data_IF_737054323993
#
_entry.id   IF_737054323993
#
_cell.length_a   1.000
_cell.length_b   1.000
_cell.length_c   1.000
_cell.angle_alpha   90.00
_cell.angle_beta   90.00
_cell.angle_gamma   90.00
#
_symmetry.space_group_name_H-M   'P 1'
#
loop_
_entity.id
_entity.type
_entity.pdbx_description
1 polymer ?
#
# COMPACT_ATOMS: atom_id res chain seq x y z
N UNK A 1 -19.11 15.17 22.32
CA UNK A 1 -18.03 15.00 21.71
C UNK A 1 -18.02 15.65 20.56
N UNK A 2 -17.32 16.58 19.75
CA UNK A 2 -17.16 17.16 19.22
C UNK A 2 -17.12 16.48 17.68
N UNK A 3 -18.20 16.88 16.50
CA UNK A 3 -17.47 16.24 15.33
C UNK A 3 -17.06 16.80 14.75
N UNK A 4 -15.59 15.90 14.18
CA UNK A 4 -14.58 16.31 13.10
C UNK A 4 -15.17 16.24 12.15
N UNK A 5 -14.88 17.36 11.40
CA UNK A 5 -15.48 17.18 9.72
C UNK A 5 -14.95 16.34 8.88
N UNK A 6 -15.10 15.91 7.69
CA UNK A 6 -15.23 15.15 6.89
C UNK A 6 -13.43 15.07 6.49
N UNK A 7 -13.16 16.53 5.85
CA UNK A 7 -11.80 16.51 5.48
C UNK A 7 -10.99 16.88 6.52
N UNK A 8 -11.25 17.35 7.85
CA UNK A 8 -10.05 17.13 9.23
C UNK A 8 -10.02 15.42 9.33
N UNK A 9 -10.54 15.19 9.09
CA UNK A 9 -10.43 13.22 9.48
C UNK A 9 -10.28 12.58 8.05
N UNK A 10 -9.93 13.22 6.86
CA UNK A 10 -8.85 12.64 5.91
C UNK A 10 -8.06 13.60 6.10
N UNK A 11 -7.22 14.28 6.38
CA UNK A 11 -6.46 14.62 7.18
C UNK A 11 -5.43 14.59 8.05
N UNK A 12 -6.22 13.57 9.28
CA UNK A 12 -5.55 12.85 10.20
C UNK A 12 -5.66 11.50 10.14
N UNK A 13 -6.36 10.67 8.54
CA UNK A 13 -5.74 9.60 8.15
C UNK A 13 -4.24 9.61 7.04
N UNK A 14 -4.13 10.30 7.00
CA UNK A 14 -2.73 10.98 5.88
C UNK A 14 -2.04 11.02 7.10
N UNK A 15 -2.22 11.90 8.16
CA UNK A 15 -1.02 12.67 9.02
C UNK A 15 -0.58 11.19 9.88
N UNK A 16 -1.45 10.41 10.05
CA UNK A 16 -1.30 9.22 11.94
C UNK A 16 -1.54 7.65 11.14
N UNK A 17 -2.59 7.80 10.31
CA UNK A 17 -2.73 6.44 10.09
C UNK A 17 -2.54 5.77 8.65
N UNK A 18 -2.39 6.30 7.47
CA UNK A 18 -1.62 5.71 6.28
C UNK A 18 -0.08 5.61 6.86
N UNK A 19 1.05 6.41 7.70
CA UNK A 19 1.74 5.99 7.84
C UNK A 19 2.20 4.83 8.50
N UNK A 20 1.35 4.34 9.44
CA UNK A 20 1.70 2.91 9.73
C UNK A 20 1.25 1.84 8.71
N UNK A 21 -0.15 2.37 8.44
CA UNK A 21 -0.44 1.06 7.12
C UNK A 21 0.34 0.99 5.75
N UNK A 22 1.17 2.08 5.60
CA UNK A 22 2.28 2.06 4.84
C UNK A 22 3.52 1.79 4.88
N UNK A 23 4.05 1.53 5.94
CA UNK A 23 5.56 1.34 6.70
C UNK A 23 6.00 -0.58 6.40
N UNK A 24 6.82 0.15 6.22
CA UNK A 24 7.84 -1.68 5.31
C UNK A 24 7.33 -2.15 3.76
N UNK A 25 6.05 -1.40 3.15
CA UNK A 25 5.44 -1.67 1.99
C UNK A 25 5.99 -2.04 0.85
N UNK A 26 7.52 -1.00 0.63
CA UNK A 26 8.39 -1.30 0.03
C UNK A 26 9.27 -3.04 -0.62
N UNK A 27 9.31 -2.75 1.17
CA UNK A 27 10.84 -3.79 1.50
C UNK A 27 9.97 -5.35 1.39
N UNK A 28 9.00 -5.24 2.04
CA UNK A 28 7.79 -6.29 2.67
C UNK A 28 6.44 -6.39 1.59
N UNK A 29 6.56 -6.87 0.42
CA UNK A 29 5.27 -6.86 -0.66
C UNK A 29 4.46 -7.58 0.00
N UNK A 30 3.22 -7.31 0.05
CA UNK A 30 2.10 -7.74 0.28
C UNK A 30 1.31 -9.52 0.15
N UNK A 31 2.54 -10.10 -0.48
CA UNK A 31 1.89 -11.48 -1.60
C UNK A 31 0.83 -12.41 -0.35
N UNK A 32 1.05 -12.42 1.07
CA UNK A 32 0.35 -13.13 1.62
C UNK A 32 -1.47 -12.17 1.91
N UNK A 33 -2.48 -13.02 1.44
CA UNK A 33 -3.59 -12.59 1.75
C UNK A 33 -4.07 -12.15 3.17
N UNK A 34 -3.80 -12.63 4.53
CA UNK A 34 -3.88 -12.61 5.37
C UNK A 34 -3.54 -11.40 5.69
N UNK A 35 -2.43 -10.78 5.83
CA UNK A 35 -1.38 -9.95 5.95
C UNK A 35 -2.46 -8.77 5.43
N UNK A 36 -2.77 -8.35 4.20
CA UNK A 36 -2.90 -7.41 3.41
C UNK A 36 -4.30 -7.32 4.18
N UNK A 37 -5.20 -8.19 4.45
CA UNK A 37 -6.53 -8.37 5.29
C UNK A 37 -6.59 -7.26 6.36
N UNK A 38 -5.78 -7.92 7.19
CA UNK A 38 -5.66 -6.79 8.63
C UNK A 38 -5.34 -5.19 8.32
N UNK A 39 -4.82 -4.96 7.42
CA UNK A 39 -4.48 -3.16 6.76
C UNK A 39 -5.49 -2.74 6.16
N UNK A 40 -6.24 -3.39 5.84
CA UNK A 40 -7.51 -3.14 4.83
C UNK A 40 -9.04 -3.41 6.41
N UNK A 41 -8.64 -4.09 7.07
CA UNK A 41 -9.93 -4.00 8.27
C UNK A 41 -9.59 -2.42 8.92
N UNK A 42 -8.30 -2.45 9.16
CA UNK A 42 -7.93 -1.33 9.95
C UNK A 42 -8.07 0.06 9.22
N UNK A 43 -7.98 0.07 7.96
CA UNK A 43 -8.42 1.62 6.97
C UNK A 43 -10.18 1.28 7.02
N UNK A 44 -10.52 0.42 6.77
CA UNK A 44 -12.24 0.56 6.82
C UNK A 44 -12.80 0.76 8.00
N UNK A 45 -12.22 0.42 9.32
CA UNK A 45 -12.94 0.84 10.34
C UNK A 45 -12.37 2.52 10.72
N UNK A 46 -11.66 2.63 10.27
CA UNK A 46 -11.56 4.29 10.58
C UNK A 46 -12.30 5.04 9.25
N UNK A 47 -12.55 4.44 8.18
CA UNK A 47 -13.26 5.53 7.19
C UNK A 47 -15.00 5.22 7.69
N UNK A 48 -15.03 4.08 8.04
CA UNK A 48 -16.85 4.18 8.74
C UNK A 48 -16.73 5.01 9.86
N UNK A 49 -15.72 5.11 10.89
CA UNK A 49 -16.02 5.99 11.85
C UNK A 49 -16.38 6.89 11.60
N UNK A 50 -14.96 7.85 10.82
CA UNK A 50 -14.95 9.13 10.62
C UNK A 50 -16.36 9.67 9.11
N UNK A 51 -16.55 8.57 8.52
CA UNK A 51 -18.48 8.95 7.73
C UNK A 51 -19.77 8.50 8.47
N UNK A 52 -19.54 8.24 10.06
CA UNK A 52 -20.53 7.60 11.13
C UNK A 52 -21.06 6.14 10.35
N UNK A 53 -20.64 5.69 9.33
CA UNK A 53 -21.58 4.32 8.95
C UNK A 53 -21.34 3.19 9.51
N UNK A 54 -22.41 2.25 9.39
CA UNK A 54 -22.38 1.13 10.39
C UNK A 54 -21.61 0.00 9.64
N UNK A 55 -20.65 -1.12 10.32
CA UNK A 55 -19.91 -2.15 9.74
C UNK A 55 -20.03 -2.76 8.75
N UNK A 56 -21.20 -3.27 8.12
CA UNK A 56 -21.57 -3.71 7.28
C UNK A 56 -21.97 -2.79 6.15
N UNK A 57 -21.99 -1.25 6.07
CA UNK A 57 -21.60 -0.55 4.72
C UNK A 57 -21.07 -0.95 4.01
N UNK A 58 -21.53 -0.45 1.79
CA UNK A 58 -20.76 -0.75 0.97
C UNK A 58 -19.43 -0.27 1.24
N UNK A 59 -18.43 -0.81 1.09
CA UNK A 59 -17.08 -0.67 1.06
C UNK A 59 -16.60 0.71 -0.53
N UNK A 60 -17.29 0.36 -1.39
CA UNK A 60 -17.66 1.98 -2.52
C UNK A 60 -17.64 3.09 -2.06
N UNK A 61 -18.59 2.97 -1.36
CA UNK A 61 -18.94 4.50 -0.38
C UNK A 61 -17.68 5.02 0.08
N UNK A 62 -17.25 4.33 0.97
CA UNK A 62 -16.15 4.63 1.98
C UNK A 62 -14.68 5.29 1.31
N UNK A 63 -14.46 4.95 0.02
CA UNK A 63 -13.65 5.39 -0.71
C UNK A 63 -13.99 6.42 -1.86
N UNK A 64 -15.33 6.24 -2.02
CA UNK A 64 -15.95 7.29 -3.08
C UNK A 64 -16.14 8.60 -2.46
N UNK A 65 -16.56 8.49 -1.25
CA UNK A 65 -17.00 9.77 0.04
C UNK A 65 -15.23 10.22 0.30
N UNK A 66 -14.57 9.44 0.54
CA UNK A 66 -13.28 9.99 1.25
C UNK A 66 -12.16 10.39 0.34
N UNK A 67 -12.09 9.52 -0.80
CA UNK A 67 -11.35 10.05 -2.21
C UNK A 67 -9.91 9.45 -1.24
N UNK A 68 -10.10 8.68 -0.50
CA UNK A 68 -8.76 7.58 0.29
C UNK A 68 -8.93 6.28 -0.61
N UNK A 69 -7.25 6.01 -1.16
CA UNK A 69 -7.15 4.90 -2.05
C UNK A 69 -7.18 3.93 -0.65
N UNK A 70 -7.92 2.65 -1.63
CA UNK A 70 -7.71 1.51 -0.95
C UNK A 70 -6.02 1.25 -0.62
N UNK A 71 -6.18 0.45 0.95
CA UNK A 71 -4.59 0.22 0.72
C UNK A 71 -4.01 -0.66 0.49
N UNK A 72 -4.84 -1.58 -0.18
CA UNK A 72 -3.61 -2.33 -1.27
C UNK A 72 -2.89 -2.04 -2.50
N UNK A 73 -4.11 -0.82 -3.20
CA UNK A 73 -3.46 -0.34 -4.01
C UNK A 73 -2.45 0.74 -3.79
N UNK A 74 -2.65 1.09 -2.78
CA UNK A 74 -1.70 1.89 -2.04
C UNK A 74 -0.22 1.83 -2.24
N UNK A 75 -0.15 0.64 -1.13
CA UNK A 75 0.96 -0.30 -0.66
C UNK A 75 1.66 -0.78 -2.35
N UNK A 76 1.25 -1.37 -3.17
CA UNK A 76 1.66 -1.41 -4.65
C UNK A 76 2.27 -0.40 -4.92
N UNK A 77 1.68 0.81 -5.12
CA UNK A 77 2.40 1.74 -5.96
C UNK A 77 3.01 2.50 -5.56
N UNK A 78 3.45 2.62 -4.03
CA UNK A 78 5.19 2.67 -2.92
C UNK A 78 5.74 1.71 -3.46
N UNK A 79 5.76 0.51 -3.68
CA UNK A 79 6.87 -0.82 -4.28
C UNK A 79 6.98 -0.44 -5.41
N UNK A 80 6.46 0.04 -6.41
CA UNK A 80 6.32 0.07 -7.42
C UNK A 80 7.25 1.55 -7.97
N UNK A 81 6.65 2.56 -7.36
CA UNK A 81 7.66 3.84 -6.85
C UNK A 81 8.78 3.65 -6.75
N UNK A 82 9.17 2.65 -5.80
CA UNK A 82 10.53 2.58 -5.61
C UNK A 82 11.10 1.66 -6.20
N UNK A 83 10.57 0.57 -6.64
CA UNK A 83 11.30 -0.02 -8.01
C UNK A 83 11.37 1.46 -9.40
N UNK A 84 11.25 2.14 -9.50
CA UNK A 84 11.27 3.52 -10.81
C UNK A 84 12.51 4.01 -10.42
N UNK A 85 12.54 3.89 -8.53
CA UNK A 85 13.51 4.99 -8.33
C UNK A 85 14.69 4.20 -8.22
N UNK A 86 14.87 3.02 -7.79
CA UNK A 86 15.68 2.16 -8.26
C UNK A 86 16.35 1.96 -9.10
N UNK A 87 16.25 1.52 -10.40
CA UNK A 87 16.65 1.83 -11.65
C UNK A 87 16.42 3.14 -12.45
N UNK A 88 16.15 4.39 -11.90
CA UNK A 88 16.60 5.33 -12.59
C UNK A 88 17.79 6.16 -11.75
N UNK A 89 18.71 5.35 -10.92
CA UNK A 89 19.90 5.74 -10.15
C UNK A 89 21.00 5.56 -11.21
N UNK A 90 22.07 6.37 -10.78
CA UNK A 90 23.09 5.66 -11.20
C UNK A 90 23.83 5.23 -11.51
N UNK A 91 24.47 3.98 -12.43
CA UNK A 91 24.95 2.73 -12.29
C UNK A 91 26.06 2.54 -11.00
N UNK A 92 26.65 3.54 -10.46
CA UNK A 92 27.63 3.26 -9.25
C UNK A 92 26.92 3.23 -8.09
N UNK A 93 25.48 3.57 -8.07
CA UNK A 93 24.66 3.35 -7.02
C UNK A 93 24.21 1.92 -6.36
N UNK A 94 24.86 1.21 -5.15
CA UNK A 94 24.23 0.27 -5.02
C UNK A 94 22.79 -0.47 -5.31
N UNK A 95 22.35 0.76 -4.57
CA UNK A 95 20.25 0.41 -4.85
C UNK A 95 19.97 0.03 -6.63
N UNK A 96 20.64 0.65 -7.56
CA UNK A 96 20.16 0.16 -8.67
C UNK A 96 20.50 -1.19 -9.01
N UNK A 97 22.23 -1.73 -8.47
CA UNK A 97 22.66 -2.80 -8.90
C UNK A 97 22.03 -4.07 -8.26
N UNK A 98 21.73 -3.83 -7.05
CA UNK A 98 21.08 -4.64 -6.35
C UNK A 98 19.43 -5.08 -6.41
N UNK A 99 19.30 -3.84 -7.32
CA UNK A 99 17.53 -3.73 -7.92
C UNK A 99 17.51 -4.78 -9.24
N UNK A 100 18.86 -4.54 -10.15
CA UNK A 100 18.98 -5.15 -11.15
C UNK A 100 19.30 -6.78 -10.50
N UNK A 101 19.98 -6.89 -9.93
CA UNK A 101 20.38 -8.01 -9.35
C UNK A 101 18.47 -8.84 -8.81
N UNK A 102 18.12 -8.25 -8.36
CA UNK A 102 16.91 -8.86 -7.69
C UNK A 102 15.81 -9.35 -9.26
N UNK A 103 15.97 -8.70 -10.39
CA UNK A 103 15.41 -8.79 -11.71
C UNK A 103 16.28 -9.64 -12.41
N UNK A 104 17.67 -9.94 -12.23
CA UNK A 104 18.20 -11.35 -13.15
C UNK A 104 17.76 -12.38 -12.25
N UNK A 105 18.26 -12.50 -10.95
CA UNK A 105 17.31 -13.72 -10.30
C UNK A 105 15.97 -13.43 -10.34
N UNK A 106 14.88 -13.24 -10.63
CA UNK A 106 13.77 -13.31 -11.07
C UNK A 106 13.39 -13.72 -12.63
N UNK A 107 14.49 -13.59 -13.30
CA UNK A 107 14.40 -14.00 -14.56
C UNK A 107 15.10 -15.40 -14.89
N UNK A 108 15.77 -15.45 -13.86
CA UNK A 108 16.38 -17.19 -13.07
C UNK A 108 15.41 -18.12 -12.57
N UNK A 109 14.39 -17.68 -12.34
CA UNK A 109 12.85 -18.35 -11.44
C UNK A 109 13.13 -18.19 -10.26
N UNK A 110 14.57 -17.56 -9.63
CA UNK A 110 14.20 -17.35 -7.93
C UNK A 110 13.30 -16.49 -7.78
N UNK A 111 13.11 -16.76 -6.31
CA UNK A 111 11.44 -15.80 -5.45
C UNK A 111 12.35 -14.59 -4.95
N UNK A 112 11.60 -13.98 -4.54
CA UNK A 112 12.48 -12.35 -4.03
C UNK A 112 10.95 -11.01 -4.81
N UNK A 113 11.82 -9.99 -4.32
CA UNK A 113 10.75 -8.80 -4.82
C UNK A 113 10.38 -8.66 -5.68
N UNK A 114 10.62 -8.82 -7.06
CA UNK A 114 10.34 -8.35 -8.32
C UNK A 114 9.40 -9.49 -8.61
N UNK A 115 8.90 -11.02 -8.07
CA UNK A 115 8.03 -11.85 -8.54
C UNK A 115 7.10 -11.70 -6.78
N UNK A 116 7.27 -11.02 -6.32
CA UNK A 116 6.61 -10.72 -5.75
C UNK A 116 5.38 -9.89 -5.67
N UNK A 117 6.14 -8.50 -6.50
CA UNK A 117 5.04 -7.72 -6.86
C UNK A 117 4.94 -7.92 -8.27
N UNK A 118 5.26 -9.14 -8.53
CA UNK A 118 4.55 -9.39 -10.04
C UNK A 118 3.13 -10.20 -9.24
N UNK A 119 3.29 -11.17 -8.14
CA UNK A 119 1.97 -11.61 -7.82
C UNK A 119 0.93 -10.75 -6.88
N UNK A 120 1.49 -9.85 -6.61
CA UNK A 120 0.63 -9.28 -6.40
C UNK A 120 -0.59 -8.22 -7.33
N UNK A 121 0.18 -7.90 -7.90
CA UNK A 121 -0.54 -7.41 -9.41
C UNK A 121 -1.54 -8.25 -9.67
N UNK A 122 -0.84 -9.56 -10.29
CA UNK A 122 -2.13 -10.68 -10.42
C UNK A 122 -3.30 -10.70 -9.91
N UNK A 123 -2.49 -10.18 -8.60
CA UNK A 123 -3.94 -10.63 -7.47
C UNK A 123 -5.06 -9.24 -6.83
N UNK A 124 -4.47 -8.79 -7.77
CA UNK A 124 -5.64 -6.92 -7.70
C UNK A 124 -6.84 -7.03 -7.90
#
# INVERSE_FOLDING_TARGET
VGTLSVPDGVQLYYARIDPYLTYGCKIAIDVDTVGIKKLEDAQLAYLRRLLGLHRRSIRAALFSETGIMPIRYRRIILALQYAKYALSQQDSYFVKRTYQDAVSLFRQGKSGWVGDIQNCLSRL
#
